data_IF_222073058455
#
_entry.id   IF_222073058455
#
_cell.length_a   1.000
_cell.length_b   1.000
_cell.length_c   1.000
_cell.angle_alpha   90.00
_cell.angle_beta   90.00
_cell.angle_gamma   90.00
#
_symmetry.space_group_name_H-M   'P 1'
#
loop_
_entity.id
_entity.type
_entity.pdbx_description
1 polymer ?
#
# COMPACT_ATOMS: atom_id res chain seq x y z
N UNK A 1 3.02 11.62 6.93
CA UNK A 1 3.55 10.33 5.26
C UNK A 1 2.06 10.24 4.67
N UNK A 2 2.28 10.95 3.04
CA UNK A 2 1.29 10.76 2.35
C UNK A 2 1.32 9.71 1.70
N UNK A 3 0.60 8.82 1.67
CA UNK A 3 0.09 7.65 0.85
C UNK A 3 -0.39 7.15 0.54
N UNK A 4 -1.44 8.62 -0.14
CA UNK A 4 -2.50 8.52 -1.00
C UNK A 4 -1.86 7.76 -1.98
N UNK A 5 -0.63 8.20 -3.03
CA UNK A 5 -0.47 8.04 -4.37
C UNK A 5 -0.14 6.29 -3.87
N UNK A 6 -0.51 5.52 -3.29
CA UNK A 6 -0.07 3.93 -3.15
C UNK A 6 -1.14 3.41 -4.09
N UNK A 7 -2.45 4.01 -4.23
CA UNK A 7 -3.57 3.46 -5.55
C UNK A 7 -3.92 5.06 -6.38
N UNK A 8 -2.87 5.81 -6.64
CA UNK A 8 -3.29 6.71 -7.83
C UNK A 8 -3.23 5.73 -8.94
N UNK A 9 -4.29 6.35 -9.93
CA UNK A 9 -4.22 6.17 -11.18
C UNK A 9 -3.16 6.24 -12.30
N UNK A 10 -2.88 5.65 -13.40
CA UNK A 10 -3.31 4.16 -13.18
C UNK A 10 -3.41 2.83 -12.81
N UNK A 11 -4.77 2.54 -12.52
CA UNK A 11 -4.94 1.31 -11.66
C UNK A 11 -4.53 0.27 -12.89
N UNK A 12 -4.18 -0.94 -13.22
CA UNK A 12 -4.27 -2.36 -13.64
C UNK A 12 -5.58 -2.80 -13.64
N UNK A 13 -6.73 -2.56 -14.43
CA UNK A 13 -7.80 -3.43 -14.37
C UNK A 13 -7.99 -4.66 -13.95
N UNK A 14 -7.38 -5.12 -14.30
CA UNK A 14 -7.02 -6.81 -14.17
C UNK A 14 -6.65 -7.45 -12.61
N UNK A 15 -6.03 -6.35 -12.10
CA UNK A 15 -5.25 -6.77 -11.19
C UNK A 15 -6.17 -5.89 -9.51
N UNK A 16 -6.13 -7.21 -8.75
CA UNK A 16 -6.97 -7.07 -7.09
C UNK A 16 -6.65 -5.62 -6.57
N UNK A 17 -7.54 -4.31 -6.10
CA UNK A 17 -6.28 -3.31 -5.24
C UNK A 17 -5.59 -4.08 -3.99
N UNK A 18 -5.69 -5.08 -3.39
CA UNK A 18 -4.89 -5.50 -2.32
C UNK A 18 -3.46 -5.99 -2.73
N UNK A 19 -3.17 -6.24 -4.61
CA UNK A 19 -2.32 -6.90 -4.65
C UNK A 19 -1.72 -5.59 -5.34
N UNK A 20 -2.05 -4.91 -6.30
CA UNK A 20 -1.82 -3.58 -6.78
C UNK A 20 -0.98 -2.48 -5.27
N UNK A 21 -1.46 -2.71 -4.06
CA UNK A 21 -1.47 -1.96 -2.51
C UNK A 21 0.13 -2.34 -2.24
N UNK A 22 0.23 -3.92 -2.96
CA UNK A 22 1.94 -4.56 -2.55
C UNK A 22 2.39 -4.32 -3.19
N UNK A 23 1.96 -4.59 -4.28
CA UNK A 23 3.41 -4.10 -5.57
C UNK A 23 4.13 -2.41 -5.19
N UNK A 24 3.54 -1.66 -5.76
CA UNK A 24 3.48 -0.52 -5.19
C UNK A 24 4.66 0.07 -3.68
N UNK A 25 3.80 -0.71 -2.24
CA UNK A 25 4.28 -0.68 -1.40
C UNK A 25 5.91 -1.87 -1.86
N UNK A 26 5.98 -2.05 -1.98
CA UNK A 26 6.78 -3.34 -2.06
C UNK A 26 8.46 -2.50 -3.31
N UNK A 27 7.58 -1.87 -4.36
CA UNK A 27 8.34 -1.08 -5.45
C UNK A 27 8.68 0.28 -4.43
N UNK A 28 8.33 1.08 -3.72
CA UNK A 28 8.39 1.91 -2.87
C UNK A 28 9.73 1.51 -1.62
N UNK A 29 9.77 0.41 -1.53
CA UNK A 29 11.04 0.13 -0.33
C UNK A 29 12.13 -0.32 -1.10
N UNK A 30 11.68 -0.94 -2.31
CA UNK A 30 12.98 -1.48 -2.81
C UNK A 30 13.94 -0.08 -3.63
N UNK A 31 13.02 1.17 -3.80
CA UNK A 31 13.13 2.20 -4.73
C UNK A 31 13.86 3.37 -3.60
N UNK A 32 13.77 2.71 -2.31
CA UNK A 32 14.11 3.62 -1.17
C UNK A 32 13.25 4.90 -0.97
N UNK A 33 11.96 4.93 -1.38
CA UNK A 33 10.77 5.93 -1.43
C UNK A 33 10.23 5.76 0.30
N UNK A 34 10.25 4.64 0.32
CA UNK A 34 10.17 3.98 1.93
C UNK A 34 11.88 3.55 2.41
N UNK A 35 12.24 4.20 3.11
CA UNK A 35 13.49 4.11 3.21
C UNK A 35 13.48 2.85 4.75
N UNK A 36 14.19 2.28 4.99
CA UNK A 36 14.18 0.80 5.50
C UNK A 36 14.43 1.88 7.40
N UNK A 37 13.71 1.00 8.22
CA UNK A 37 13.16 1.47 9.35
C UNK A 37 11.72 1.82 9.43
N UNK A 38 11.13 2.56 8.31
CA UNK A 38 9.60 3.02 8.10
C UNK A 38 8.89 2.35 8.60
N UNK A 39 8.21 2.97 9.88
CA UNK A 39 7.33 2.55 10.64
C UNK A 39 6.10 2.64 9.71
N UNK A 40 5.31 1.94 8.71
CA UNK A 40 4.02 1.67 8.48
C UNK A 40 2.80 2.00 8.99
N UNK A 41 1.98 3.17 8.38
CA UNK A 41 0.95 3.60 9.67
C UNK A 41 -0.01 2.41 10.21
N UNK A 42 -1.21 2.47 10.61
CA UNK A 42 -1.66 1.63 11.30
C UNK A 42 -2.87 1.14 10.00
N UNK A 43 -2.74 0.22 10.04
CA UNK A 43 -3.87 -0.68 8.53
C UNK A 43 -5.42 0.25 8.64
N UNK A 44 -5.73 0.39 9.63
CA UNK A 44 -7.21 1.60 9.48
C UNK A 44 -6.94 2.87 9.15
N UNK A 45 -5.68 3.15 9.70
CA UNK A 45 -5.35 4.85 8.99
C UNK A 45 -5.12 5.03 7.82
N UNK A 46 -4.38 3.65 7.14
CA UNK A 46 -4.08 3.86 5.62
C UNK A 46 -5.38 3.35 4.77
N UNK A 47 -6.13 2.43 5.10
CA UNK A 47 -7.26 2.42 4.98
C UNK A 47 -8.12 3.73 4.67
N UNK A 48 -8.74 4.20 5.34
CA UNK A 48 -9.04 5.61 5.45
C UNK A 48 -8.69 6.76 4.67
N UNK A 49 -7.07 6.91 4.46
CA UNK A 49 -6.62 7.70 3.94
C UNK A 49 -6.90 7.08 2.61
N UNK A 50 -6.61 5.96 2.06
CA UNK A 50 -6.97 5.49 0.55
C UNK A 50 -8.57 4.85 0.37
N UNK A 51 -9.51 5.18 1.07
CA UNK A 51 -10.90 5.52 0.67
C UNK A 51 -10.85 3.40 0.36
N UNK A 52 -10.15 2.81 0.99
CA UNK A 52 -11.07 1.35 0.71
C UNK A 52 -10.73 0.69 1.97
N UNK A 53 -11.44 -0.96 1.99
CA UNK A 53 -11.60 -1.54 2.83
C UNK A 53 -10.30 -2.24 3.49
N UNK A 54 -10.64 -2.47 4.72
CA UNK A 54 -9.43 -2.56 5.94
C UNK A 54 -8.55 -3.77 5.24
N UNK A 55 -8.97 -5.02 5.37
CA UNK A 55 -8.54 -5.66 4.68
C UNK A 55 -7.78 -6.05 3.63
N UNK A 56 -7.96 -4.93 2.52
CA UNK A 56 -7.57 -4.92 1.77
C UNK A 56 -5.62 -4.42 2.18
N UNK A 57 -5.66 -3.48 3.10
CA UNK A 57 -4.20 -3.08 3.22
C UNK A 57 -3.86 -3.93 4.30
N UNK A 58 -4.43 -4.88 5.22
CA UNK A 58 -4.13 -5.88 5.94
C UNK A 58 -3.06 -7.06 5.06
N UNK A 59 -3.96 -7.09 3.80
CA UNK A 59 -3.72 -8.28 3.07
C UNK A 59 -2.30 -7.31 2.47
N UNK A 60 -2.23 -6.58 1.65
CA UNK A 60 -1.03 -6.15 1.64
C UNK A 60 0.13 -6.16 2.04
N UNK A 61 -0.13 -5.72 3.47
CA UNK A 61 1.40 -5.43 4.53
C UNK A 61 1.64 -7.38 5.10
N UNK A 62 0.62 -8.41 4.86
CA UNK A 62 1.13 -9.20 5.42
C UNK A 62 2.20 -10.06 4.14
N UNK A 63 2.09 -9.92 2.72
CA UNK A 63 2.42 -9.73 1.83
C UNK A 63 4.10 -9.53 2.08
N UNK A 64 4.27 -8.42 2.58
CA UNK A 64 5.68 -7.83 3.19
C UNK A 64 6.57 -8.44 4.03
N UNK A 65 5.80 -9.87 4.64
CA UNK A 65 6.99 -10.13 5.79
C UNK A 65 7.67 -11.26 5.01
#
# INVERSE_FOLDING_TARGET
>A
MELDWLLAPPLPAAVPRQRVLYLRLREAILSGRLPADTCLPASRSLAATLGIARNTVLFAYEQLV
#
